data_IF_290811182524
#
_entry.id   IF_290811182524
#
_cell.length_a   1.000
_cell.length_b   1.000
_cell.length_c   1.000
_cell.angle_alpha   90.00
_cell.angle_beta   90.00
_cell.angle_gamma   90.00
#
_symmetry.space_group_name_H-M   'P 1'
#
loop_
_entity.id
_entity.type
_entity.pdbx_description
1 polymer ?
#
# COMPACT_ATOMS: atom_id res chain seq x y z
N UNK A 1 4.26 -21.56 -5.53
CA UNK A 1 3.14 -20.85 -4.00
C UNK A 1 2.37 -21.86 -4.00
N UNK A 2 1.51 -22.61 -4.56
CA UNK A 2 -0.13 -23.15 -4.24
C UNK A 2 -0.29 -24.61 -3.70
N UNK A 3 1.01 -24.72 -3.06
CA UNK A 3 1.04 -25.52 -1.57
C UNK A 3 0.03 -24.88 -0.56
N UNK A 4 0.80 -24.17 -0.31
CA UNK A 4 -0.26 -23.48 1.18
C UNK A 4 -1.27 -23.17 0.63
N UNK A 5 -1.88 -23.49 -0.24
CA UNK A 5 -3.94 -23.26 -0.70
C UNK A 5 -4.29 -24.52 -0.24
N UNK A 6 -3.50 -25.61 -0.76
CA UNK A 6 -3.63 -27.29 -0.48
C UNK A 6 -4.24 -27.52 0.86
N UNK A 7 -3.32 -27.03 1.90
CA UNK A 7 -3.11 -27.00 3.39
C UNK A 7 -4.13 -26.19 3.73
N UNK A 8 -4.52 -25.09 3.42
CA UNK A 8 -5.36 -24.27 4.16
C UNK A 8 -7.05 -24.87 3.55
N UNK A 9 -7.06 -24.99 2.67
CA UNK A 9 -8.41 -25.99 2.01
C UNK A 9 -8.57 -27.55 3.01
N UNK A 10 -7.52 -28.30 2.83
CA UNK A 10 -7.44 -29.39 4.12
C UNK A 10 -7.98 -29.34 5.32
N UNK A 11 -7.07 -28.26 6.49
CA UNK A 11 -7.28 -27.64 7.21
C UNK A 11 -9.20 -27.13 7.53
N UNK A 12 -9.52 -26.19 6.66
CA UNK A 12 -10.85 -25.92 6.66
C UNK A 12 -12.20 -26.71 6.51
N UNK A 13 -11.37 -28.15 5.80
CA UNK A 13 -12.38 -29.23 5.69
C UNK A 13 -12.20 -30.14 6.56
N UNK A 14 -11.10 -30.20 7.52
CA UNK A 14 -10.78 -31.23 8.93
C UNK A 14 -11.64 -30.23 9.95
N UNK A 15 -11.06 -28.96 10.57
CA UNK A 15 -11.73 -28.04 11.51
C UNK A 15 -13.09 -28.72 11.90
N UNK A 16 -14.17 -28.32 11.08
CA UNK A 16 -15.46 -28.71 11.32
C UNK A 16 -15.96 -30.27 12.05
N UNK A 17 -15.54 -31.35 11.19
CA UNK A 17 -15.58 -32.44 11.81
C UNK A 17 -14.98 -32.60 12.90
N UNK A 18 -14.18 -31.79 13.92
CA UNK A 18 -13.72 -31.82 15.06
C UNK A 18 -14.72 -31.38 16.39
N UNK A 19 -14.88 -29.97 15.57
CA UNK A 19 -16.29 -29.45 16.30
C UNK A 19 -17.66 -29.73 16.47
N UNK A 20 -17.74 -30.60 15.45
CA UNK A 20 -19.21 -31.14 16.20
C UNK A 20 -18.88 -32.54 16.70
N UNK A 21 -17.55 -32.91 17.16
CA UNK A 21 -17.19 -34.18 18.12
C UNK A 21 -17.37 -33.25 19.78
N UNK A 22 -17.22 -32.01 19.57
CA UNK A 22 -17.26 -31.31 20.95
C UNK A 22 -18.45 -31.07 21.69
N UNK A 23 -19.25 -30.77 20.58
CA UNK A 23 -21.24 -30.15 20.59
C UNK A 23 -21.69 -31.56 21.18
N UNK A 24 -21.53 -32.23 20.05
CA UNK A 24 -22.57 -33.75 20.37
C UNK A 24 -21.97 -34.39 21.48
N UNK A 25 -19.92 -34.05 22.43
CA UNK A 25 -20.05 -34.48 24.14
C UNK A 25 -20.82 -33.95 24.81
N UNK A 26 -21.38 -32.17 24.67
CA UNK A 26 -22.02 -31.43 25.61
C UNK A 26 -22.99 -31.77 25.61
N UNK A 27 -23.92 -32.63 24.48
CA UNK A 27 -25.20 -32.47 24.46
C UNK A 27 -25.94 -33.99 24.96
N UNK A 28 -24.78 -35.15 24.89
CA UNK A 28 -24.53 -36.22 25.81
C UNK A 28 -24.65 -36.38 26.92
N UNK A 29 -23.88 -35.73 27.61
CA UNK A 29 -23.74 -35.16 29.34
C UNK A 29 -25.13 -34.37 29.55
N UNK A 30 -25.93 -33.44 29.01
CA UNK A 30 -26.86 -32.85 29.57
C UNK A 30 -28.39 -34.14 29.04
N UNK A 31 -27.96 -34.94 27.93
CA UNK A 31 -29.20 -35.57 27.85
C UNK A 31 -29.38 -36.95 28.35
N UNK A 32 -28.05 -36.76 29.45
CA UNK A 32 -27.94 -38.21 30.40
C UNK A 32 -28.60 -37.46 31.80
N UNK A 33 -28.05 -36.68 31.74
CA UNK A 33 -29.09 -35.69 33.38
C UNK A 33 -30.13 -35.88 33.30
N UNK A 34 -30.77 -35.29 32.24
CA UNK A 34 -32.29 -35.40 32.25
C UNK A 34 -32.79 -37.09 31.72
N UNK A 35 -32.51 -37.63 31.21
CA UNK A 35 -33.00 -39.42 31.03
C UNK A 35 -32.80 -39.98 32.69
N UNK A 36 -32.01 -39.40 33.31
CA UNK A 36 -32.03 -40.16 34.55
C UNK A 36 -32.52 -39.53 35.74
N UNK A 37 -33.33 -38.32 35.53
CA UNK A 37 -33.98 -38.00 36.59
C UNK A 37 -35.93 -38.18 35.80
N UNK A 38 -36.14 -38.52 34.67
CA UNK A 38 -37.10 -39.04 33.99
C UNK A 38 -37.42 -40.79 34.29
N UNK A 39 -36.04 -41.71 34.49
CA UNK A 39 -35.83 -42.79 34.64
C UNK A 39 -36.70 -43.25 35.93
N UNK A 40 -36.54 -41.94 37.24
CA UNK A 40 -37.12 -42.75 38.40
C UNK A 40 -38.55 -42.42 38.64
N UNK A 41 -39.26 -41.83 37.52
CA UNK A 41 -40.49 -41.37 37.39
C UNK A 41 -40.90 -42.13 36.20
N UNK A 42 -41.35 -43.68 36.16
CA UNK A 42 -42.28 -44.23 35.09
C UNK A 42 -41.83 -44.89 33.56
N UNK A 43 -42.45 -45.80 33.52
CA UNK A 43 -42.44 -46.91 32.19
C UNK A 43 -43.08 -45.79 31.29
N UNK A 44 -42.01 -46.06 30.36
CA UNK A 44 -42.65 -45.94 28.90
C UNK A 44 -40.81 -46.50 28.01
N UNK A 45 -41.08 -47.57 27.40
CA UNK A 45 -41.02 -48.40 26.01
C UNK A 45 -40.24 -46.90 25.30
N UNK A 46 -39.34 -46.21 25.07
CA UNK A 46 -38.98 -45.54 24.22
C UNK A 46 -38.08 -46.69 23.04
N UNK A 47 -38.22 -46.19 21.76
CA UNK A 47 -38.09 -46.92 20.56
C UNK A 47 -36.41 -46.36 20.46
N UNK A 48 -35.34 -46.01 20.73
CA UNK A 48 -34.14 -45.62 20.34
C UNK A 48 -33.90 -45.96 19.08
N UNK A 49 -33.43 -44.95 18.33
CA UNK A 49 -33.05 -44.85 17.02
C UNK A 49 -31.63 -45.48 17.21
N UNK A 50 -30.55 -46.13 16.17
CA UNK A 50 -29.64 -47.13 16.24
C UNK A 50 -28.26 -45.85 16.26
N UNK A 51 -27.80 -45.42 17.50
CA UNK A 51 -27.15 -44.25 17.82
C UNK A 51 -25.58 -44.47 16.90
N UNK A 52 -25.51 -44.44 15.82
CA UNK A 52 -24.41 -44.20 14.58
C UNK A 52 -23.28 -43.49 15.87
N UNK A 53 -22.39 -44.36 16.59
CA UNK A 53 -21.25 -43.88 17.41
C UNK A 53 -20.21 -43.74 16.50
N UNK A 54 -20.08 -41.93 15.98
CA UNK A 54 -18.88 -41.50 15.71
C UNK A 54 -17.50 -42.02 16.08
N UNK A 55 -17.01 -42.83 15.55
CA UNK A 55 -15.57 -43.05 16.46
C UNK A 55 -15.02 -41.93 16.63
N UNK A 56 -14.78 -41.10 17.42
CA UNK A 56 -14.32 -40.13 18.25
C UNK A 56 -12.69 -40.72 17.57
N UNK A 57 -11.96 -39.39 16.96
CA UNK A 57 -10.60 -39.70 16.49
C UNK A 57 -9.94 -39.45 18.10
N UNK A 58 -9.25 -40.47 18.16
CA UNK A 58 -8.75 -41.77 19.09
C UNK A 58 -7.65 -40.56 20.17
N UNK A 59 -7.66 -40.34 21.06
CA UNK A 59 -6.51 -39.33 21.95
C UNK A 59 -5.43 -39.34 21.58
N UNK A 60 -4.97 -40.62 20.71
CA UNK A 60 -3.60 -40.87 20.20
C UNK A 60 -3.20 -39.24 19.10
N UNK A 61 -4.47 -39.56 18.10
CA UNK A 61 -4.24 -38.91 16.82
C UNK A 61 -4.24 -37.31 16.93
N UNK A 62 -5.35 -36.96 18.19
CA UNK A 62 -5.48 -35.52 18.22
C UNK A 62 -3.94 -35.16 19.17
N UNK A 63 -3.77 -35.52 19.87
CA UNK A 63 -2.31 -35.18 20.63
C UNK A 63 -1.58 -35.25 19.67
N UNK A 64 -0.95 -36.38 18.86
CA UNK A 64 -0.33 -35.99 17.36
C UNK A 64 -0.10 -34.89 16.96
N UNK A 65 -1.85 -34.84 16.27
CA UNK A 65 -2.16 -33.57 16.08
C UNK A 65 -1.78 -32.13 16.20
N UNK A 66 -2.31 -31.96 17.94
CA UNK A 66 -1.80 -30.82 18.88
C UNK A 66 -0.16 -30.84 18.64
N UNK A 67 0.91 -31.86 18.81
CA UNK A 67 1.67 -31.12 18.76
C UNK A 67 2.58 -30.82 17.75
N UNK A 68 1.74 -31.21 16.48
CA UNK A 68 2.21 -30.65 15.06
C UNK A 68 1.98 -29.29 14.60
N UNK A 69 0.99 -29.01 15.65
CA UNK A 69 0.30 -27.65 15.42
C UNK A 69 0.87 -27.06 16.08
N UNK A 70 1.08 -26.45 17.48
CA UNK A 70 2.40 -25.85 18.45
C UNK A 70 3.50 -25.86 17.78
N UNK A 71 3.98 -27.40 16.98
CA UNK A 71 5.62 -27.44 16.57
C UNK A 71 5.81 -26.24 15.41
N UNK A 72 4.27 -26.38 15.08
CA UNK A 72 4.58 -24.61 13.19
C UNK A 72 4.10 -23.71 13.99
N UNK A 73 3.32 -23.48 14.82
CA UNK A 73 2.61 -21.93 15.80
C UNK A 73 3.92 -21.35 16.06
N UNK A 74 4.54 -22.21 16.85
CA UNK A 74 5.43 -21.30 17.94
C UNK A 74 6.44 -20.84 16.84
N UNK A 75 7.20 -21.50 15.95
CA UNK A 75 8.43 -20.68 14.72
C UNK A 75 7.82 -19.69 14.23
N UNK A 76 5.90 -19.84 13.99
CA UNK A 76 5.18 -18.79 13.46
C UNK A 76 5.10 -17.35 13.93
N UNK A 77 5.71 -17.70 15.44
CA UNK A 77 5.21 -16.71 15.93
C UNK A 77 6.76 -15.93 16.65
N UNK A 78 7.74 -16.37 15.75
CA UNK A 78 8.96 -15.84 15.95
C UNK A 78 8.95 -14.51 15.42
N UNK A 79 8.29 -14.56 14.23
CA UNK A 79 8.26 -13.33 13.65
C UNK A 79 7.71 -11.94 13.94
N UNK A 80 6.71 -12.11 14.91
CA UNK A 80 6.15 -10.87 15.78
C UNK A 80 7.26 -10.46 16.77
N UNK A 81 7.96 -11.33 17.30
CA UNK A 81 9.07 -10.55 18.15
C UNK A 81 10.51 -10.61 17.91
N UNK A 82 10.84 -11.23 16.59
CA UNK A 82 11.94 -10.56 15.92
C UNK A 82 11.62 -9.47 15.31
N UNK A 83 10.36 -10.05 14.09
CA UNK A 83 10.46 -8.51 13.17
C UNK A 83 10.15 -7.34 13.72
N UNK A 84 9.49 -7.10 14.75
CA UNK A 84 9.05 -5.59 15.45
C UNK A 84 10.34 -5.35 15.71
N UNK A 85 11.57 -5.69 16.11
CA UNK A 85 12.63 -4.99 15.98
C UNK A 85 12.57 -3.71 14.67
N UNK A 86 13.35 -4.42 13.72
CA UNK A 86 13.66 -4.15 12.60
C UNK A 86 12.41 -3.20 11.88
N UNK A 87 10.84 -3.31 11.79
CA UNK A 87 10.33 -2.19 11.68
C UNK A 87 10.32 -1.25 12.23
N UNK A 88 10.37 -1.27 13.44
CA UNK A 88 10.94 0.49 14.76
C UNK A 88 11.90 1.16 14.11
N UNK A 89 13.16 0.30 14.07
CA UNK A 89 14.25 0.56 13.51
C UNK A 89 14.20 1.60 11.32
N UNK A 90 12.98 0.90 10.70
CA UNK A 90 12.79 1.54 9.85
C UNK A 90 12.20 2.71 9.74
N UNK A 91 11.65 3.16 11.17
CA UNK A 91 10.91 4.54 11.15
C UNK A 91 12.28 5.64 10.62
N UNK A 92 11.76 7.17 10.99
CA UNK A 92 12.44 8.32 10.42
C UNK A 92 13.08 8.40 11.96
N UNK A 93 14.31 8.92 12.25
CA UNK A 93 14.94 8.80 13.07
C UNK A 93 14.41 10.62 13.61
N UNK A 94 14.88 10.61 15.00
CA UNK A 94 14.47 11.68 15.34
C UNK A 94 12.74 11.91 15.96
N UNK A 95 12.06 12.64 15.48
CA UNK A 95 11.45 13.22 15.80
C UNK A 95 9.93 12.21 15.44
N UNK A 96 8.70 12.07 16.26
CA UNK A 96 7.47 10.94 15.99
C UNK A 96 6.05 12.11 15.72
N UNK A 97 5.32 11.70 14.67
CA UNK A 97 4.30 12.51 15.23
C UNK A 97 2.97 11.46 16.48
N UNK A 98 2.55 12.64 16.94
CA UNK A 98 1.27 12.04 18.11
C UNK A 98 0.81 10.99 18.15
N UNK A 99 1.04 10.28 19.18
CA UNK A 99 0.53 8.79 19.17
C UNK A 99 -0.95 9.11 18.95
N UNK A 100 -1.62 7.93 18.25
CA UNK A 100 -2.99 8.11 17.81
C UNK A 100 -3.47 9.00 16.72
N UNK A 101 -2.36 9.92 16.36
CA UNK A 101 -3.32 10.80 15.33
C UNK A 101 -3.81 9.81 13.77
N UNK A 102 -4.79 10.23 12.91
CA UNK A 102 -5.90 10.51 12.65
C UNK A 102 -4.93 10.80 11.41
N UNK A 103 -4.34 11.79 11.02
CA UNK A 103 -3.49 12.91 9.80
C UNK A 103 -2.81 11.93 9.52
N UNK A 104 -3.09 11.14 8.37
CA UNK A 104 -1.69 10.62 7.61
C UNK A 104 -0.35 11.21 6.83
N UNK A 105 -0.73 12.89 7.19
CA UNK A 105 0.70 13.34 6.73
C UNK A 105 1.36 14.36 8.12
N UNK A 106 0.57 13.97 8.98
CA UNK A 106 1.89 14.44 10.08
C UNK A 106 3.41 13.55 10.24
N UNK A 107 3.69 12.46 9.39
CA UNK A 107 4.89 12.33 9.65
C UNK A 107 6.02 12.91 8.59
N UNK A 108 5.48 13.89 7.98
CA UNK A 108 6.32 14.60 7.02
C UNK A 108 6.58 16.24 7.53
N UNK A 109 6.18 16.45 8.92
CA UNK A 109 6.36 17.81 9.62
C UNK A 109 7.38 17.93 9.69
N UNK A 110 8.44 16.16 10.16
CA UNK A 110 9.87 16.93 10.58
C UNK A 110 10.25 15.43 10.05
N UNK A 111 9.45 14.83 9.02
CA UNK A 111 10.04 13.55 8.64
C UNK A 111 11.29 13.59 7.84
N UNK A 112 12.92 13.37 7.75
CA UNK A 112 14.16 13.08 7.30
C UNK A 112 14.66 11.86 6.61
N UNK A 113 14.72 11.71 5.48
CA UNK A 113 15.64 9.98 5.39
C UNK A 113 16.46 10.51 4.47
N UNK A 114 17.46 9.71 4.13
CA UNK A 114 18.18 9.44 2.89
C UNK A 114 17.79 8.35 1.90
N UNK A 115 18.12 8.96 0.60
CA UNK A 115 17.66 7.96 0.07
C UNK A 115 18.80 7.15 -1.24
N UNK A 116 18.80 6.46 -1.49
CA UNK A 116 19.98 6.07 -1.87
C UNK A 116 19.62 5.31 -3.44
N UNK A 117 19.16 5.94 -4.85
CA UNK A 117 18.85 5.88 -6.29
C UNK A 117 19.91 5.27 -6.95
N UNK A 118 19.36 4.19 -8.26
CA UNK A 118 19.99 4.68 -9.29
C UNK A 118 19.69 5.39 -10.35
N UNK A 119 20.46 6.17 -11.02
CA UNK A 119 19.56 6.41 -12.29
C UNK A 119 19.04 5.75 -13.23
N UNK A 120 18.43 6.55 -14.38
CA UNK A 120 17.68 5.57 -15.28
C UNK A 120 18.70 4.76 -16.45
N UNK A 121 19.78 4.60 -16.21
CA UNK A 121 21.06 4.00 -17.19
C UNK A 121 21.23 3.05 -16.03
N UNK A 122 20.65 3.27 -14.92
CA UNK A 122 21.38 2.00 -13.36
C UNK A 122 23.16 2.10 -12.91
N UNK A 123 22.94 3.55 -13.10
CA UNK A 123 24.43 3.84 -12.01
C UNK A 123 23.83 4.10 -10.50
N UNK A 124 24.64 3.90 -9.84
CA UNK A 124 23.95 4.16 -8.77
C UNK A 124 24.38 5.71 -8.30
N UNK A 125 23.36 6.48 -7.90
CA UNK A 125 23.63 7.84 -7.27
C UNK A 125 23.71 8.39 -6.17
N UNK A 126 24.23 9.41 -5.75
CA UNK A 126 24.77 9.52 -4.51
C UNK A 126 23.66 9.25 -3.42
N UNK A 127 23.91 9.18 -2.18
CA UNK A 127 22.60 9.73 -1.22
C UNK A 127 22.01 11.05 -1.42
N UNK A 128 20.61 10.99 -1.53
CA UNK A 128 20.41 12.32 -1.35
C UNK A 128 19.10 12.36 0.29
N UNK A 129 19.41 13.13 0.58
CA UNK A 129 18.34 13.40 2.22
C UNK A 129 17.34 14.35 1.74
N UNK A 130 16.10 13.64 1.98
CA UNK A 130 15.33 14.16 1.71
C UNK A 130 14.11 14.86 2.81
N UNK A 131 14.20 16.04 3.01
CA UNK A 131 13.32 16.65 4.18
C UNK A 131 11.75 16.49 3.58
N UNK A 132 10.79 16.13 4.08
CA UNK A 132 9.46 15.80 3.72
C UNK A 132 8.69 17.43 4.37
N UNK A 133 8.90 17.99 5.13
CA UNK A 133 8.32 19.69 5.47
C UNK A 133 8.20 20.19 4.33
N UNK A 134 8.83 20.38 3.14
CA UNK A 134 8.77 20.71 2.23
C UNK A 134 7.72 20.41 1.30
N UNK A 135 7.56 19.07 0.52
CA UNK A 135 6.96 18.46 0.32
C UNK A 135 5.33 18.64 1.03
N UNK A 136 5.46 18.35 2.33
CA UNK A 136 4.16 18.69 3.59
C UNK A 136 3.65 20.31 2.70
N UNK A 137 3.96 21.10 3.01
CA UNK A 137 3.77 22.31 2.37
C UNK A 137 2.94 22.56 1.04
N UNK A 138 3.68 22.11 0.40
CA UNK A 138 3.36 22.44 -1.11
C UNK A 138 2.17 21.20 -1.38
N UNK A 139 2.34 19.85 -0.79
CA UNK A 139 0.93 19.17 -0.66
C UNK A 139 -0.42 19.94 0.04
N UNK A 140 -0.18 20.34 1.32
CA UNK A 140 -0.90 21.07 1.76
C UNK A 140 -1.59 22.27 0.71
N UNK A 141 -1.03 23.38 0.49
CA UNK A 141 -0.85 23.85 -0.90
C UNK A 141 -2.03 23.62 -1.85
N UNK A 142 -1.74 22.25 -2.51
CA UNK A 142 -2.65 21.59 -3.63
C UNK A 142 -3.75 21.29 -2.99
N UNK A 143 -3.82 20.67 -1.75
CA UNK A 143 -5.15 20.61 -1.07
C UNK A 143 -6.23 21.61 -1.24
N UNK A 144 -5.63 23.06 -0.87
CA UNK A 144 -6.31 24.07 -0.35
C UNK A 144 -6.45 24.82 -1.65
N UNK A 145 -5.75 24.94 -2.82
CA UNK A 145 -6.14 25.68 -4.24
C UNK A 145 -6.10 25.00 -5.29
N UNK A 146 -6.26 23.68 -5.32
CA UNK A 146 -6.85 22.74 -6.61
C UNK A 146 -7.88 22.18 -6.22
N UNK A 147 -8.62 22.27 -7.27
CA UNK A 147 -9.74 21.37 -7.15
C UNK A 147 -10.31 20.97 -8.56
N UNK A 148 -11.14 19.69 -8.48
CA UNK A 148 -11.16 19.10 -9.44
C UNK A 148 -9.92 18.14 -9.26
N UNK A 149 -9.76 16.86 -10.66
CA UNK A 149 -8.68 15.98 -10.67
C UNK A 149 -8.09 16.54 -12.21
N UNK A 150 -6.95 17.58 -11.41
CA UNK A 150 -5.55 17.54 -12.75
C UNK A 150 -4.86 16.73 -12.70
N UNK A 151 -4.83 16.59 -13.99
CA UNK A 151 -3.13 15.74 -14.11
C UNK A 151 -1.86 16.23 -13.71
N UNK A 152 -0.99 15.61 -12.53
CA UNK A 152 -0.13 16.05 -12.17
C UNK A 152 1.09 15.34 -12.61
N UNK A 153 1.83 16.20 -13.37
CA UNK A 153 3.66 15.25 -13.34
C UNK A 153 4.48 15.42 -12.48
N UNK A 154 5.17 14.31 -11.61
CA UNK A 154 6.27 14.42 -10.84
C UNK A 154 7.29 13.11 -11.33
N UNK A 155 8.26 13.52 -10.76
CA UNK A 155 9.27 11.88 -11.13
C UNK A 155 8.72 10.38 -10.43
N UNK A 156 7.99 9.93 -11.78
CA UNK A 156 7.51 8.35 -11.30
C UNK A 156 8.86 6.96 -11.56
N UNK A 157 9.82 7.79 -11.90
CA UNK A 157 10.63 6.48 -12.35
C UNK A 157 10.83 5.61 -11.99
N UNK A 158 11.56 6.21 -10.57
CA UNK A 158 12.10 5.61 -9.34
C UNK A 158 11.07 4.97 -8.46
N UNK A 159 11.83 4.09 -7.44
CA UNK A 159 10.91 3.38 -6.69
C UNK A 159 9.37 4.16 -5.85
N UNK A 160 8.80 3.62 -5.43
CA UNK A 160 7.79 4.19 -4.71
C UNK A 160 7.54 4.23 -3.18
N UNK A 161 8.44 3.25 -2.66
CA UNK A 161 8.25 2.97 -1.51
C UNK A 161 8.73 3.54 -0.48
N UNK A 162 10.60 3.63 -0.74
CA UNK A 162 11.67 4.26 -0.55
C UNK A 162 11.66 6.07 -1.16
N UNK A 163 12.30 6.00 -2.28
CA UNK A 163 11.97 7.64 -2.90
C UNK A 163 10.61 8.12 -2.41
N UNK A 164 9.02 7.33 -2.42
CA UNK A 164 8.38 8.67 -2.56
C UNK A 164 8.10 9.21 -3.82
N UNK A 165 8.40 8.70 -4.91
CA UNK A 165 7.82 8.58 -6.38
C UNK A 165 6.08 8.94 -6.50
N UNK A 166 5.62 9.62 -7.26
CA UNK A 166 4.22 9.91 -7.23
C UNK A 166 3.64 10.24 -6.02
N UNK A 167 3.99 10.94 -5.10
CA UNK A 167 3.87 11.41 -3.75
C UNK A 167 2.78 12.61 -3.76
N UNK A 168 3.05 13.54 -4.26
CA UNK A 168 2.14 14.41 -4.90
C UNK A 168 0.86 14.00 -5.23
N UNK A 169 0.54 13.56 -6.11
CA UNK A 169 -0.59 12.64 -6.59
C UNK A 169 -1.03 11.87 -5.72
N UNK A 170 -0.67 11.25 -4.64
CA UNK A 170 -0.88 9.70 -4.15
C UNK A 170 -1.24 10.55 -2.40
N UNK A 171 -0.64 11.98 -2.00
CA UNK A 171 -1.38 12.65 -0.82
C UNK A 171 -2.69 13.69 -1.44
N UNK A 172 -2.86 13.99 -2.97
CA UNK A 172 -3.73 14.55 -3.10
C UNK A 172 -4.95 14.35 -3.58
N UNK A 173 -4.84 13.50 -4.40
CA UNK A 173 -5.69 12.64 -5.09
C UNK A 173 -5.83 13.02 -6.33
N UNK A 174 -4.84 13.70 -6.83
CA UNK A 174 -4.89 14.10 -8.38
C UNK A 174 -4.17 12.79 -8.86
N UNK A 175 -4.34 13.35 -10.19
CA UNK A 175 -3.90 12.18 -11.26
C UNK A 175 -2.83 12.35 -11.51
N UNK A 176 -2.00 11.19 -11.57
CA UNK A 176 -0.01 10.78 -11.96
C UNK A 176 -0.43 10.22 -13.31
N UNK A 177 0.79 10.79 -14.31
CA UNK A 177 1.20 10.11 -15.19
C UNK A 177 1.18 8.50 -15.20
N UNK A 178 1.61 8.00 -14.18
CA UNK A 178 1.86 6.72 -13.58
C UNK A 178 1.59 6.14 -12.11
N UNK A 179 0.50 5.28 -11.79
CA UNK A 179 0.30 4.71 -10.77
C UNK A 179 1.06 3.24 -10.40
N UNK A 180 1.04 3.05 -8.77
CA UNK A 180 1.55 2.20 -8.42
C UNK A 180 1.12 1.03 -8.65
N UNK A 181 1.51 -0.37 -8.93
CA UNK A 181 1.52 -1.74 -9.32
C UNK A 181 0.84 -1.33 -10.52
N UNK A 182 0.69 -0.38 -11.74
CA UNK A 182 0.13 -0.96 -12.85
C UNK A 182 0.34 -1.70 -13.74
N UNK A 183 1.70 -2.53 -13.84
CA UNK A 183 1.74 -3.44 -14.88
C UNK A 183 1.15 -4.53 -13.98
N UNK A 184 0.64 -4.70 -12.84
CA UNK A 184 -0.59 -5.72 -12.53
C UNK A 184 -2.00 -5.72 -12.28
N UNK A 185 -2.52 -4.41 -12.58
CA UNK A 185 -3.42 -3.68 -13.41
C UNK A 185 -4.10 -3.60 -14.40
N UNK A 186 -2.89 -3.30 -15.67
CA UNK A 186 -3.01 -3.07 -17.21
C UNK A 186 -1.97 -4.18 -17.67
N UNK A 187 -2.19 -4.18 -19.66
CA UNK A 187 -1.44 -4.54 -20.15
C UNK A 187 0.09 -4.18 -20.52
N UNK A 188 1.33 -4.76 -20.39
CA UNK A 188 2.78 -4.01 -20.33
C UNK A 188 2.99 -3.06 -21.59
N UNK A 189 2.51 -3.23 -22.45
CA UNK A 189 2.59 -2.43 -23.63
C UNK A 189 1.84 -0.99 -23.65
N UNK A 190 0.62 -0.65 -22.68
CA UNK A 190 0.22 0.32 -22.33
C UNK A 190 1.11 1.08 -20.98
N UNK A 191 1.55 0.12 -20.22
CA UNK A 191 1.89 0.60 -19.02
C UNK A 191 3.35 1.27 -19.47
N UNK A 192 4.24 0.60 -20.61
CA UNK A 192 5.27 1.04 -21.20
C UNK A 192 5.71 1.82 -22.26
N UNK A 193 4.47 2.22 -22.48
CA UNK A 193 4.54 3.43 -23.45
C UNK A 193 4.03 4.83 -22.86
N UNK A 194 2.94 4.63 -22.15
CA UNK A 194 3.02 5.38 -20.58
C UNK A 194 4.01 6.17 -20.14
N UNK A 195 4.85 5.15 -19.53
CA UNK A 195 5.94 5.48 -19.02
C UNK A 195 6.94 5.90 -19.60
N UNK A 196 7.00 5.40 -21.41
CA UNK A 196 8.29 5.88 -22.18
C UNK A 196 7.93 7.52 -22.07
N UNK A 197 6.59 8.13 -22.36
CA UNK A 197 6.24 9.94 -22.68
C UNK A 197 6.65 10.32 -21.47
N UNK A 198 6.64 9.59 -20.19
CA UNK A 198 7.05 10.52 -19.38
C UNK A 198 8.47 10.54 -18.66
N UNK A 199 9.14 9.72 -19.38
CA UNK A 199 10.83 9.21 -19.31
C UNK A 199 11.06 10.58 -20.43
N UNK A 200 10.38 10.86 -21.67
CA UNK A 200 10.41 11.75 -22.68
C UNK A 200 10.38 13.21 -22.24
N UNK A 201 9.42 13.18 -21.31
CA UNK A 201 8.78 14.37 -20.55
C UNK A 201 10.10 15.22 -19.98
N UNK A 202 10.93 14.70 -18.93
CA UNK A 202 11.50 15.01 -18.46
C UNK A 202 13.14 14.84 -19.31
N UNK A 203 13.50 14.24 -19.77
CA UNK A 203 14.70 14.22 -20.34
C UNK A 203 14.84 15.08 -21.90
N UNK A 204 14.07 15.13 -22.77
CA UNK A 204 13.76 15.88 -23.55
C UNK A 204 14.53 17.38 -23.41
N UNK A 205 15.35 17.61 -24.24
CA UNK A 205 16.02 18.96 -24.25
C UNK A 205 15.34 20.39 -24.86
N UNK A 206 13.98 20.06 -26.12
CA UNK A 206 13.24 20.76 -26.37
C UNK A 206 11.60 21.29 -25.93
N UNK A 207 11.64 22.73 -25.33
CA UNK A 207 11.06 23.06 -25.29
C UNK A 207 9.25 22.71 -25.56
N UNK A 208 9.53 22.56 -27.22
CA UNK A 208 8.33 22.87 -28.11
C UNK A 208 7.76 20.99 -27.34
N UNK A 209 8.48 19.86 -28.18
CA UNK A 209 8.19 18.47 -28.04
C UNK A 209 7.20 18.54 -26.05
N UNK A 210 7.96 19.25 -25.35
CA UNK A 210 7.41 19.38 -24.10
C UNK A 210 6.13 19.35 -23.45
N UNK A 211 6.00 20.66 -24.63
CA UNK A 211 4.24 21.35 -24.86
C UNK A 211 3.60 20.30 -25.56
N UNK A 212 3.49 19.76 -26.67
CA UNK A 212 3.17 18.66 -27.05
C UNK A 212 2.93 17.39 -26.10
N UNK A 213 3.50 16.92 -25.40
CA UNK A 213 3.49 16.22 -24.42
C UNK A 213 2.67 16.65 -23.45
N UNK A 214 2.89 17.92 -22.53
CA UNK A 214 1.62 18.85 -21.61
C UNK A 214 0.61 18.27 -22.54
N UNK A 215 0.24 18.36 -23.74
CA UNK A 215 -1.27 18.23 -24.14
C UNK A 215 -1.87 17.53 -24.50
N UNK A 216 -1.09 16.60 -25.07
CA UNK A 216 -1.12 14.97 -25.23
C UNK A 216 -1.48 14.16 -24.15
N UNK A 217 -0.94 14.86 -22.95
CA UNK A 217 -0.78 14.03 -21.36
C UNK A 217 -1.79 14.62 -20.62
N UNK A 218 -2.50 15.81 -21.35
CA UNK A 218 -3.49 16.38 -20.33
C UNK A 218 -3.33 16.94 -19.12
N UNK A 219 -1.59 17.27 -18.88
CA UNK A 219 -0.90 17.72 -17.84
C UNK A 219 -1.23 19.25 -17.65
N UNK A 220 -1.75 19.04 -16.11
CA UNK A 220 -2.62 20.65 -15.68
C UNK A 220 -1.35 21.16 -14.86
N UNK A 221 -0.82 20.53 -13.86
CA UNK A 221 0.14 20.56 -12.97
C UNK A 221 1.55 20.26 -13.46
N UNK A 222 3.03 20.60 -12.83
CA UNK A 222 4.34 20.00 -13.03
C UNK A 222 4.78 20.36 -11.52
N UNK A 223 4.90 19.09 -10.77
CA UNK A 223 5.48 19.51 -9.77
C UNK A 223 7.08 18.97 -9.94
N UNK A 224 7.83 19.99 -8.93
CA UNK A 224 9.33 20.38 -8.99
C UNK A 224 9.75 20.26 -7.37
N UNK A 225 9.85 18.62 -6.86
CA UNK A 225 10.20 18.85 -5.87
C UNK A 225 12.23 18.32 -5.65
N UNK A 226 12.40 18.15 -4.21
CA UNK A 226 13.86 16.81 -4.37
C UNK A 226 14.34 16.31 -5.33
N UNK A 227 13.39 15.40 -5.74
CA UNK A 227 13.79 14.13 -6.19
C UNK A 227 13.57 14.36 -7.58
N UNK A 228 12.94 15.14 -8.53
CA UNK A 228 13.01 15.80 -9.60
C UNK A 228 14.24 17.06 -9.90
N UNK A 229 14.58 17.79 -8.76
CA UNK A 229 15.73 18.56 -8.83
C UNK A 229 17.12 17.94 -8.67
N UNK A 230 17.07 16.70 -8.50
CA UNK A 230 17.74 15.72 -8.09
C UNK A 230 17.99 14.18 -9.72
N UNK A 231 16.96 14.03 -9.95
CA UNK A 231 16.92 13.21 -11.11
C UNK A 231 17.07 13.87 -12.68
N UNK A 232 16.53 14.81 -12.79
CA UNK A 232 16.19 15.36 -13.76
C UNK A 232 16.29 16.74 -13.72
N UNK A 233 17.94 17.51 -13.65
CA UNK A 233 18.22 19.10 -13.27
C UNK A 233 18.36 19.39 -14.77
N UNK A 234 18.32 18.73 -16.02
CA UNK A 234 18.50 19.56 -17.03
C UNK A 234 16.94 19.41 -17.42
N UNK A 235 16.02 18.97 -17.14
CA UNK A 235 14.56 19.13 -17.26
C UNK A 235 13.96 19.75 -16.25
N UNK A 236 14.04 20.04 -15.41
CA UNK A 236 13.92 21.01 -14.72
C UNK A 236 14.35 22.51 -14.85
N UNK A 237 16.00 22.90 -15.29
CA UNK A 237 16.04 24.05 -16.26
C UNK A 237 15.46 24.27 -17.24
N UNK A 238 14.57 23.20 -17.82
CA UNK A 238 13.73 23.27 -18.84
C UNK A 238 12.57 24.11 -18.70
N UNK A 239 11.86 23.39 -17.48
CA UNK A 239 10.23 23.82 -17.23
C UNK A 239 10.87 25.39 -16.24
N UNK A 240 11.80 25.62 -16.22
CA UNK A 240 11.90 26.99 -15.51
C UNK A 240 12.16 28.04 -16.38
N UNK A 241 12.97 27.65 -17.88
CA UNK A 241 12.59 28.63 -18.89
C UNK A 241 11.38 28.70 -19.54
N UNK A 242 11.03 27.99 -19.86
CA UNK A 242 9.15 27.68 -20.31
C UNK A 242 8.47 28.79 -19.24
N UNK A 243 8.93 28.48 -18.09
CA UNK A 243 7.87 29.56 -17.21
C UNK A 243 8.22 30.57 -17.56
N UNK A 244 9.86 31.28 -17.50
CA UNK A 244 9.92 32.35 -17.61
C UNK A 244 10.05 32.84 -19.08
N UNK A 245 9.62 32.12 -19.95
CA UNK A 245 9.12 32.54 -21.40
C UNK A 245 7.28 32.61 -21.43
N UNK A 246 6.72 32.41 -20.28
CA UNK A 246 5.46 32.60 -20.40
C UNK A 246 4.29 31.44 -20.31
N UNK A 247 5.25 30.24 -21.17
CA UNK A 247 4.52 29.30 -21.31
C UNK A 247 3.98 28.46 -20.21
N UNK A 248 4.26 28.34 -18.75
CA UNK A 248 3.84 27.76 -17.82
C UNK A 248 4.05 29.26 -16.43
N UNK A 249 3.24 28.88 -15.62
CA UNK A 249 2.61 29.75 -14.81
C UNK A 249 3.45 28.90 -13.21
N UNK A 250 4.04 29.93 -12.80
CA UNK A 250 4.30 29.33 -11.15
C UNK A 250 3.28 29.70 -10.37
N UNK A 251 3.16 28.77 -9.55
CA UNK A 251 1.47 28.74 -8.81
C UNK A 251 2.19 28.59 -7.45
N UNK A 252 3.11 28.09 -6.67
CA UNK A 252 4.09 28.01 -5.64
C UNK A 252 5.30 27.97 -5.58
N UNK A 253 5.52 28.31 -5.05
CA UNK A 253 7.08 27.76 -4.60
C UNK A 253 7.53 27.88 -2.78
N UNK A 254 8.32 27.06 -2.24
CA UNK A 254 9.49 27.10 -1.11
C UNK A 254 10.48 26.87 -1.06
N UNK A 255 11.22 26.49 -0.10
CA UNK A 255 13.26 26.37 -0.50
C UNK A 255 13.20 25.29 -1.42
N UNK A 256 12.33 23.54 -1.49
CA UNK A 256 12.89 23.15 -2.01
C UNK A 256 11.44 22.07 -3.21
N UNK A 257 10.57 23.28 -3.27
CA UNK A 257 9.28 22.45 -4.14
C UNK A 257 8.96 23.91 -4.75
N UNK A 258 8.59 23.54 -6.14
CA UNK A 258 8.46 24.41 -6.83
C UNK A 258 6.96 23.92 -8.09
N UNK A 259 5.69 24.07 -7.87
CA UNK A 259 4.66 24.34 -8.45
C UNK A 259 4.59 24.74 -9.75
N UNK A 260 4.12 24.45 -11.00
CA UNK A 260 3.79 25.21 -12.06
C UNK A 260 2.35 24.60 -12.50
N UNK A 261 1.79 25.62 -13.31
CA UNK A 261 0.25 25.46 -13.65
C UNK A 261 0.09 25.80 -15.27
N UNK A 262 0.08 24.79 -16.03
CA UNK A 262 -0.01 24.83 -17.39
C UNK A 262 -1.35 25.62 -17.61
N UNK A 263 -1.26 26.65 -18.34
CA UNK A 263 -2.22 27.93 -18.57
C UNK A 263 -3.68 26.87 -19.64
N UNK A 264 -4.72 27.24 -19.31
CA UNK A 264 -5.93 26.66 -20.43
C UNK A 264 -6.49 25.43 -19.89
N UNK A 265 -5.41 24.21 -19.46
CA UNK A 265 -5.75 22.84 -18.68
C UNK A 265 -5.97 22.96 -17.35
N UNK A 266 -5.76 24.08 -16.65
CA UNK A 266 -6.00 24.29 -15.25
C UNK A 266 -7.40 24.77 -14.83
N UNK A 267 -7.94 25.90 -15.80
CA UNK A 267 -8.84 26.32 -16.47
C UNK A 267 -10.33 25.62 -16.43
N UNK A 268 -10.03 23.86 -17.20
CA UNK A 268 -10.82 23.02 -17.31
C UNK A 268 -11.37 22.11 -16.05
N UNK A 269 -10.50 22.53 -15.11
CA UNK A 269 -10.88 21.75 -14.19
C UNK A 269 -11.36 22.20 -12.87
N UNK A 270 -11.73 23.46 -13.42
CA UNK A 270 -12.53 24.53 -11.70
C UNK A 270 -14.16 23.96 -12.47
N UNK A 271 -14.93 24.30 -11.34
CA UNK A 271 -16.01 23.09 -10.94
C UNK A 271 -17.29 24.12 -12.43
#
# INVERSE_FOLDING_TARGET
SQVWMLWGVAAAIVLPRFWRGVVVHADEVSHQEIVQEEALHGDAAVHTPPRTRAKGVGWPLRLGWTAIFVLLLIPSLAFLVLGTEDRVEDRFPGWRPAFGTLNGLDYMNQGVYTWSGRDQFGNELPPLEIQLMYDREAIDWLLANIHGNAVIVESSETDYYRAGSSRAASMTGLSSLRGFHEGEQRYGDVVGERNGLQVEFWNTPDPARTMQLIHDLHVGLIYVGQIEEYLHPEGVQKIQRMAADGELSLLYQNDRVSIYGVPGELAQVAP
#
